data_IF_777380758152
#
_entry.id   IF_777380758152
#
_cell.length_a   1.000
_cell.length_b   1.000
_cell.length_c   1.000
_cell.angle_alpha   90.00
_cell.angle_beta   90.00
_cell.angle_gamma   90.00
#
_symmetry.space_group_name_H-M   'P 1'
#
loop_
_entity.id
_entity.type
_entity.pdbx_description
1 polymer ?
#
# COMPACT_ATOMS: atom_id res chain seq x y z
N UNK A 1 11.68 -6.19 5.90
CA UNK A 1 13.12 -5.63 6.32
C UNK A 1 12.17 -5.39 8.17
N UNK A 2 13.22 -5.84 9.12
CA UNK A 2 13.02 -5.78 10.26
C UNK A 2 14.78 -5.30 10.98
N UNK A 3 14.40 -4.63 12.14
CA UNK A 3 15.39 -3.60 12.63
C UNK A 3 15.17 -3.44 13.99
N UNK A 4 16.13 -3.57 15.23
CA UNK A 4 16.00 -2.99 16.24
C UNK A 4 17.29 -1.96 16.24
N UNK A 5 17.87 -1.40 15.91
CA UNK A 5 19.19 -1.14 15.65
C UNK A 5 19.42 0.70 15.85
N UNK A 6 19.21 1.10 17.10
CA UNK A 6 19.15 2.41 17.33
C UNK A 6 20.19 3.91 16.11
N UNK A 7 20.91 2.84 15.75
CA UNK A 7 21.50 3.84 14.81
C UNK A 7 20.73 3.93 13.41
N UNK A 8 19.38 3.15 12.90
CA UNK A 8 18.65 3.58 12.20
C UNK A 8 17.28 4.08 12.37
N UNK A 9 16.69 3.94 13.44
CA UNK A 9 15.68 4.24 14.40
C UNK A 9 15.66 5.67 14.37
N UNK A 10 16.39 6.92 14.33
CA UNK A 10 16.38 8.14 14.27
C UNK A 10 15.98 8.35 12.52
N UNK A 11 16.45 8.09 11.51
CA UNK A 11 16.42 8.15 10.20
C UNK A 11 14.93 7.74 9.99
N UNK A 12 14.33 6.45 10.23
CA UNK A 12 13.10 6.06 10.19
C UNK A 12 12.08 6.72 10.85
N UNK A 13 12.26 7.21 12.00
CA UNK A 13 11.13 7.79 12.63
C UNK A 13 10.95 9.42 12.17
N UNK A 14 12.08 10.26 11.44
CA UNK A 14 12.35 11.34 11.11
C UNK A 14 11.30 11.15 10.15
N UNK A 15 11.49 10.26 8.87
CA UNK A 15 10.43 10.12 7.96
C UNK A 15 8.56 10.08 8.23
N UNK A 16 8.79 8.89 9.19
CA UNK A 16 7.36 8.89 9.97
C UNK A 16 6.86 9.92 10.60
N UNK A 17 7.34 10.79 11.07
CA UNK A 17 7.02 11.55 12.23
C UNK A 17 5.93 12.37 11.29
N UNK A 18 4.69 12.91 12.00
CA UNK A 18 4.87 12.88 13.36
C UNK A 18 3.44 11.74 13.86
N UNK A 19 3.14 11.14 12.63
CA UNK A 19 1.88 9.96 13.02
C UNK A 19 3.25 8.31 12.13
N UNK A 20 3.56 7.38 12.86
CA UNK A 20 4.31 6.13 12.35
C UNK A 20 3.23 5.15 12.01
N UNK A 21 1.97 5.36 12.73
CA UNK A 21 0.92 4.34 12.43
C UNK A 21 0.35 4.46 10.99
N UNK A 22 0.62 3.25 10.05
CA UNK A 22 -0.65 3.02 9.21
C UNK A 22 0.46 3.73 7.66
N UNK A 23 1.45 4.49 8.06
CA UNK A 23 1.53 5.07 6.87
C UNK A 23 2.55 4.50 5.83
N UNK A 24 1.79 4.74 4.65
CA UNK A 24 3.19 4.09 3.55
C UNK A 24 3.89 5.52 3.23
N UNK A 25 4.69 5.25 2.90
CA UNK A 25 5.94 5.98 2.07
C UNK A 25 6.48 5.72 0.69
N UNK A 26 6.52 6.54 -0.43
CA UNK A 26 6.58 6.09 -1.65
C UNK A 26 7.35 7.52 -2.00
N UNK A 27 9.05 6.50 -2.50
CA UNK A 27 9.89 7.30 -3.04
C UNK A 27 9.77 7.43 -4.28
N UNK A 28 9.73 8.76 -5.06
CA UNK A 28 8.45 9.28 -6.64
C UNK A 28 9.76 9.38 -7.22
N UNK A 29 10.95 9.55 -7.05
CA UNK A 29 12.28 9.17 -8.10
C UNK A 29 13.26 8.14 -7.76
N UNK A 30 12.81 7.17 -7.42
CA UNK A 30 13.46 5.59 -7.52
C UNK A 30 13.39 5.11 -8.41
N UNK A 31 14.64 4.36 -8.71
CA UNK A 31 14.61 4.02 -9.39
C UNK A 31 14.02 2.95 -9.89
N UNK A 32 13.48 1.91 -8.29
CA UNK A 32 12.94 0.72 -8.29
C UNK A 32 12.01 1.51 -8.12
N UNK A 33 11.49 2.35 -7.96
CA UNK A 33 10.08 3.04 -7.55
C UNK A 33 9.53 2.59 -6.62
N UNK A 34 10.15 2.42 -5.05
CA UNK A 34 10.15 1.61 -3.76
C UNK A 34 9.01 2.57 -3.18
N UNK A 35 7.94 1.74 -2.59
CA UNK A 35 7.15 2.12 -1.80
C UNK A 35 7.38 1.07 -0.42
N UNK A 36 7.54 1.49 0.75
CA UNK A 36 6.97 0.78 1.76
C UNK A 36 6.74 1.36 3.11
N UNK A 37 6.10 0.55 4.04
CA UNK A 37 5.54 0.92 5.12
C UNK A 37 6.50 0.30 6.69
N UNK A 38 6.34 0.91 7.59
CA UNK A 38 7.28 0.27 9.07
C UNK A 38 6.07 0.27 9.79
N UNK A 39 6.12 -0.56 11.36
CA UNK A 39 5.59 -0.11 11.93
C UNK A 39 6.30 -1.32 13.34
N UNK A 40 6.09 -0.04 14.77
CA UNK A 40 6.71 -0.46 16.16
C UNK A 40 6.14 -2.00 16.53
N UNK A 41 6.66 -2.53 16.92
CA UNK A 41 6.25 -3.58 17.06
C UNK A 41 6.56 -3.21 19.30
N UNK A 42 5.40 -4.12 20.14
CA UNK A 42 4.16 -5.31 19.81
C UNK A 42 3.56 -4.79 19.02
N UNK A 43 2.64 -5.02 17.85
CA UNK A 43 1.29 -4.97 17.99
C UNK A 43 0.55 -6.22 18.33
N UNK A 44 0.74 -7.21 18.11
CA UNK A 44 0.35 -8.29 19.20
C UNK A 44 0.75 -9.24 20.46
N UNK A 45 0.13 -9.57 21.20
CA UNK A 45 1.09 -9.82 22.82
C UNK A 45 2.28 -10.52 22.53
N UNK A 46 2.66 -11.24 21.57
CA UNK A 46 3.64 -12.58 21.36
C UNK A 46 4.83 -11.66 20.54
N UNK A 47 4.56 -10.24 20.28
CA UNK A 47 5.63 -9.91 19.54
C UNK A 47 6.76 -9.43 20.58
N UNK A 48 8.09 -9.15 19.87
CA UNK A 48 9.24 -8.60 20.65
C UNK A 48 8.99 -7.41 20.69
N UNK A 49 9.20 -6.69 21.64
CA UNK A 49 9.55 -5.20 22.12
C UNK A 49 10.42 -4.41 21.46
N UNK A 50 10.20 -3.38 20.65
CA UNK A 50 11.21 -2.32 20.60
C UNK A 50 11.37 -2.59 19.14
N UNK A 51 11.41 -3.82 18.11
CA UNK A 51 11.43 -4.18 16.84
C UNK A 51 10.62 -3.19 15.82
N UNK A 52 10.56 -2.78 14.75
CA UNK A 52 10.64 -2.13 13.52
C UNK A 52 10.54 -3.78 12.38
N UNK A 53 9.42 -3.78 11.69
CA UNK A 53 8.93 -4.69 10.88
C UNK A 53 8.27 -3.74 10.09
N UNK A 54 8.97 -4.17 8.75
CA UNK A 54 7.98 -3.29 7.46
C UNK A 54 7.94 -4.23 6.15
N UNK A 55 7.30 -4.41 5.44
CA UNK A 55 7.28 -4.46 4.02
C UNK A 55 7.92 -3.34 2.88
N UNK A 56 8.64 -3.57 1.97
CA UNK A 56 9.03 -2.57 1.11
C UNK A 56 8.88 -3.68 -0.19
N UNK A 57 8.38 -2.99 -1.43
CA UNK A 57 8.73 -3.06 -2.95
C UNK A 57 8.73 -2.73 -3.86
N UNK A 58 9.41 -2.70 -4.64
CA UNK A 58 9.91 -1.90 -5.81
C UNK A 58 8.69 -2.29 -6.92
N UNK A 59 8.14 -1.05 -7.35
CA UNK A 59 6.96 -1.45 -8.56
C UNK A 59 7.70 -1.85 -9.96
N UNK A 60 9.08 -1.19 -10.60
CA UNK A 60 10.04 -1.35 -11.02
C UNK A 60 11.32 -1.98 -11.44
N UNK A 61 11.37 -3.35 -10.73
CA UNK A 61 12.12 -4.37 -9.90
C UNK A 61 12.93 -4.73 -11.00
N UNK A 62 12.77 -4.41 -12.53
CA UNK A 62 13.88 -4.75 -13.71
C UNK A 62 14.87 -3.37 -14.34
N UNK A 63 14.48 -2.70 -13.17
CA UNK A 63 15.46 -1.19 -13.60
C UNK A 63 16.14 -1.09 -12.13
N UNK A 64 17.98 -0.91 -12.61
CA UNK A 64 18.47 -0.08 -11.48
C UNK A 64 18.08 0.47 -10.78
N UNK A 65 18.38 0.35 -9.19
CA UNK A 65 18.17 1.54 -8.23
C UNK A 65 18.89 2.48 -8.11
N UNK A 66 19.24 3.43 -7.09
CA UNK A 66 19.79 4.66 -7.29
C UNK A 66 21.15 4.58 -6.97
N UNK A 67 21.16 3.87 -5.57
CA UNK A 67 22.57 3.23 -5.14
C UNK A 67 22.94 1.75 -5.54
N UNK A 68 22.11 0.97 -5.62
CA UNK A 68 22.63 -0.30 -6.09
C UNK A 68 22.58 -0.23 -7.65
N UNK A 69 23.56 -0.26 -8.34
CA UNK A 69 23.07 -0.10 -9.83
C UNK A 69 22.99 -1.91 -10.48
N UNK A 70 21.56 -2.79 -10.02
CA UNK A 70 21.12 -3.49 -10.86
C UNK A 70 19.63 -3.83 -10.24
N UNK A 71 19.02 -4.38 -11.42
CA UNK A 71 17.56 -4.64 -10.67
C UNK A 71 17.36 -5.27 -9.58
N UNK A 72 16.33 -4.77 -8.88
CA UNK A 72 15.77 -4.83 -7.53
C UNK A 72 15.80 -7.02 -7.46
N UNK A 73 15.00 -7.40 -8.69
CA UNK A 73 14.73 -9.47 -8.52
C UNK A 73 15.95 -9.71 -8.74
N UNK A 74 16.99 -8.58 -8.79
CA UNK A 74 18.57 -10.24 -8.66
C UNK A 74 19.65 -9.49 -7.72
N UNK A 75 18.37 -8.77 -6.40
CA UNK A 75 19.10 -8.56 -5.41
C UNK A 75 18.98 -9.29 -3.98
N UNK A 76 20.29 -8.72 -3.27
CA UNK A 76 20.25 -10.12 -2.23
C UNK A 76 19.29 -9.09 -0.86
N UNK A 77 19.00 -9.63 0.13
CA UNK A 77 18.81 -9.00 0.97
C UNK A 77 19.03 -7.45 1.55
N UNK A 78 20.48 -7.68 1.72
CA UNK A 78 21.41 -6.77 2.32
C UNK A 78 21.27 -5.69 0.93
N UNK A 79 21.67 -6.33 -0.21
CA UNK A 79 21.56 -4.74 -1.24
C UNK A 79 20.07 -4.06 -1.46
N UNK A 80 18.83 -4.89 -1.00
CA UNK A 80 17.72 -4.09 -1.01
C UNK A 80 17.90 -3.43 0.25
N UNK A 81 18.18 -3.68 1.55
CA UNK A 81 18.42 -3.08 2.70
C UNK A 81 19.25 -1.53 2.16
N UNK A 82 20.15 -1.64 1.31
CA UNK A 82 21.27 -0.79 1.55
C UNK A 82 20.29 0.21 0.41
N UNK A 83 20.18 -0.43 -0.50
CA UNK A 83 18.69 0.56 -1.10
C UNK A 83 18.28 1.49 -0.33
N UNK A 84 17.01 0.82 0.54
CA UNK A 84 16.19 1.44 1.20
C UNK A 84 17.04 2.56 2.54
N UNK A 85 17.76 2.25 2.93
CA UNK A 85 18.57 2.96 3.70
C UNK A 85 19.03 4.14 3.23
N UNK A 86 19.73 4.12 1.89
CA UNK A 86 19.82 5.40 1.05
C UNK A 86 19.06 6.28 1.07
N UNK A 87 17.30 6.16 0.51
CA UNK A 87 16.34 6.64 0.46
C UNK A 87 16.02 7.30 1.93
N UNK A 88 16.76 6.73 3.13
CA UNK A 88 16.13 7.49 4.38
C UNK A 88 17.32 8.51 4.66
N UNK A 89 18.38 8.71 4.01
CA UNK A 89 18.88 9.51 3.98
C UNK A 89 20.22 9.33 4.94
N UNK A 90 20.42 8.04 5.17
CA UNK A 90 21.61 7.16 5.84
C UNK A 90 23.10 7.89 5.32
N UNK A 91 24.00 8.70 5.78
CA UNK A 91 25.15 8.44 5.11
C UNK A 91 26.00 7.59 4.90
N UNK A 92 26.17 7.75 2.87
CA UNK A 92 26.98 6.16 2.54
C UNK A 92 27.83 5.51 2.88
N UNK A 93 28.45 6.31 3.93
CA UNK A 93 29.95 5.38 4.33
C UNK A 93 29.33 4.50 5.86
N UNK A 94 28.30 4.56 5.56
CA UNK A 94 27.57 3.71 7.09
C UNK A 94 26.25 2.63 6.52
N UNK A 95 25.77 3.07 5.27
CA UNK A 95 24.45 2.33 4.49
C UNK A 95 25.15 0.48 4.63
N UNK A 96 26.30 0.57 4.40
CA UNK A 96 26.82 -1.40 4.41
C UNK A 96 26.60 -1.78 5.60
N UNK A 97 27.86 -1.21 6.64
CA UNK A 97 27.23 -1.82 7.78
C UNK A 97 26.12 -1.66 8.22
N UNK A 98 25.57 -1.07 8.24
CA UNK A 98 24.30 -0.80 9.08
C UNK A 98 23.59 -2.01 7.82
N UNK A 99 23.44 -2.14 6.95
CA UNK A 99 22.41 -3.39 6.48
C UNK A 99 22.73 -4.83 6.46
N UNK A 100 24.31 -4.56 6.58
CA UNK A 100 24.63 -6.01 7.26
C UNK A 100 24.40 -6.36 8.78
N UNK A 101 24.43 -5.70 9.83
CA UNK A 101 24.91 -5.81 11.21
C UNK A 101 23.07 -4.99 11.89
N UNK A 102 22.79 -4.38 11.30
CA UNK A 102 21.57 -3.45 11.96
C UNK A 102 20.42 -3.80 11.39
N UNK A 103 19.88 -4.57 10.57
CA UNK A 103 18.70 -4.77 9.88
C UNK A 103 18.90 -6.36 9.10
N UNK A 104 17.71 -7.01 9.48
CA UNK A 104 17.63 -8.38 8.66
C UNK A 104 16.25 -7.90 7.18
N UNK A 105 16.88 -8.74 6.63
CA UNK A 105 16.22 -8.08 5.06
C UNK A 105 15.79 -9.64 4.21
N UNK A 106 14.64 -10.03 4.31
CA UNK A 106 14.04 -11.45 3.71
C UNK A 106 13.84 -11.37 2.23
N UNK A 107 14.66 -11.02 0.62
CA UNK A 107 13.76 -10.78 -0.58
C UNK A 107 13.07 -12.00 -0.69
N UNK A 108 11.99 -11.25 -1.48
CA UNK A 108 10.90 -12.10 -1.99
C UNK A 108 10.56 -12.22 -3.24
N UNK A 109 10.31 -12.68 -3.95
CA UNK A 109 9.50 -12.59 -5.28
C UNK A 109 8.22 -13.09 -5.66
N UNK A 110 7.44 -11.97 -5.62
CA UNK A 110 5.89 -12.51 -5.71
C UNK A 110 5.55 -12.05 -7.19
N UNK A 111 5.96 -13.25 -7.99
CA UNK A 111 4.89 -13.61 -9.30
C UNK A 111 3.94 -13.03 -9.22
N UNK A 112 3.65 -12.24 -10.78
CA UNK A 112 2.20 -11.55 -10.52
C UNK A 112 1.45 -10.43 -9.63
N UNK A 113 1.90 -10.26 -8.83
CA UNK A 113 1.56 -9.85 -7.84
C UNK A 113 0.96 -7.80 -8.38
N UNK A 114 1.33 -7.82 -9.68
CA UNK A 114 0.85 -6.44 -10.04
C UNK A 114 -0.58 -6.77 -10.72
N UNK A 115 -0.68 -8.01 -10.78
CA UNK A 115 -1.90 -8.52 -11.98
C UNK A 115 -2.99 -7.89 -11.52
N UNK A 116 -3.29 -8.22 -10.10
CA UNK A 116 -4.48 -7.14 -9.87
C UNK A 116 -4.92 -5.53 -10.05
N UNK A 117 -3.33 -5.07 -10.27
CA UNK A 117 -3.31 -3.98 -10.43
C UNK A 117 -3.89 -3.67 -12.45
N UNK A 118 -3.91 -4.48 -13.15
CA UNK A 118 -3.71 -4.48 -14.25
C UNK A 118 -5.23 -4.06 -14.88
N UNK A 119 -5.09 -2.79 -15.99
CA UNK A 119 -6.47 -2.78 -16.44
C UNK A 119 -7.29 -4.13 -16.79
N UNK A 120 -8.72 -4.02 -16.31
CA UNK A 120 -9.60 -5.41 -16.50
C UNK A 120 -11.26 -4.92 -16.98
N UNK A 121 -11.75 -5.75 -17.90
CA UNK A 121 -13.20 -5.79 -18.00
C UNK A 121 -13.90 -6.81 -17.68
N UNK A 122 -15.34 -6.18 -16.94
CA UNK A 122 -16.06 -7.06 -16.51
C UNK A 122 -16.28 -8.50 -16.73
N UNK A 123 -15.95 -9.39 -16.50
CA UNK A 123 -15.33 -11.13 -16.72
C UNK A 123 -14.29 -11.77 -16.71
N UNK A 124 -13.21 -10.89 -17.23
CA UNK A 124 -11.90 -10.87 -17.33
C UNK A 124 -11.33 -12.20 -15.95
N UNK A 125 -11.95 -11.92 -14.75
CA UNK A 125 -11.69 -12.80 -13.96
C UNK A 125 -12.76 -13.99 -13.90
N UNK A 126 -12.40 -14.96 -13.36
CA UNK A 126 -13.14 -16.04 -13.13
C UNK A 126 -13.99 -15.49 -11.27
N UNK A 127 -15.74 -15.98 -11.87
CA UNK A 127 -16.63 -15.53 -10.57
C UNK A 127 -16.42 -16.20 -9.40
N UNK A 128 -16.74 -15.64 -8.23
CA UNK A 128 -16.10 -16.66 -7.16
C UNK A 128 -17.00 -17.59 -6.72
N UNK A 129 -18.21 -18.05 -7.33
CA UNK A 129 -18.74 -19.33 -7.56
C UNK A 129 -18.79 -19.18 -8.81
N UNK A 130 -18.49 -19.88 -9.96
CA UNK A 130 -19.10 -20.03 -11.45
C UNK A 130 -20.14 -20.91 -11.29
N UNK A 131 -20.97 -20.66 -12.54
CA UNK A 131 -21.77 -21.17 -12.94
C UNK A 131 -21.73 -22.96 -12.75
N UNK A 132 -22.43 -23.75 -12.21
CA UNK A 132 -22.60 -24.69 -12.50
C UNK A 132 -21.06 -25.62 -11.16
N UNK A 133 -20.54 -24.54 -10.43
CA UNK A 133 -19.40 -24.92 -9.22
C UNK A 133 -20.65 -25.61 -8.08
N UNK A 134 -20.20 -26.92 -7.72
CA UNK A 134 -20.99 -27.19 -6.80
C UNK A 134 -19.96 -27.51 -4.94
N UNK A 135 -19.07 -27.35 -5.50
CA UNK A 135 -17.99 -27.27 -3.82
C UNK A 135 -16.65 -26.95 -4.06
N UNK A 136 -16.45 -25.79 -5.10
CA UNK A 136 -15.99 -25.04 -5.05
C UNK A 136 -15.69 -23.70 -5.48
N UNK A 137 -14.70 -22.95 -4.95
CA UNK A 137 -14.86 -21.28 -5.25
C UNK A 137 -13.69 -20.41 -5.61
N UNK A 138 -13.44 -19.63 -6.56
CA UNK A 138 -11.98 -18.95 -6.16
C UNK A 138 -11.97 -17.69 -5.17
N UNK A 139 -11.06 -17.51 -4.60
CA UNK A 139 -10.91 -16.82 -3.94
C UNK A 139 -9.55 -15.67 -3.69
N UNK A 140 -10.07 -14.62 -3.20
CA UNK A 140 -8.59 -13.66 -3.01
C UNK A 140 -9.02 -12.43 -4.42
N UNK A 141 -8.01 -11.98 -4.55
CA UNK A 141 -7.39 -10.45 -5.24
C UNK A 141 -7.89 -11.18 -6.82
N UNK A 142 -8.19 -12.24 -7.43
CA UNK A 142 -8.08 -13.36 -8.44
C UNK A 142 -9.62 -12.83 -8.82
N UNK A 143 -10.37 -13.75 -8.17
CA UNK A 143 -11.75 -13.61 -8.07
C UNK A 143 -12.78 -12.64 -9.10
N UNK A 144 -13.77 -12.32 -8.85
CA UNK A 144 -14.73 -11.41 -9.66
C UNK A 144 -15.65 -11.01 -8.79
N UNK A 145 -15.64 -9.90 -7.80
CA UNK A 145 -16.57 -9.39 -7.04
C UNK A 145 -17.66 -8.55 -7.46
N UNK A 146 -18.38 -8.24 -7.47
CA UNK A 146 -19.26 -6.47 -7.49
C UNK A 146 -18.43 -5.39 -6.77
N UNK A 147 -18.81 -4.32 -7.57
CA UNK A 147 -18.25 -2.94 -7.01
C UNK A 147 -16.95 -2.91 -6.00
N UNK A 148 -16.13 -3.99 -6.38
CA UNK A 148 -14.95 -3.78 -5.19
C UNK A 148 -13.49 -3.79 -6.37
N UNK A 149 -12.82 -3.42 -5.94
CA UNK A 149 -11.49 -2.61 -6.10
C UNK A 149 -10.54 -3.90 -6.07
N UNK A 150 -9.43 -4.97 -6.66
CA UNK A 150 -8.68 -5.58 -6.12
C UNK A 150 -7.59 -5.24 -5.23
N UNK A 151 -6.85 -5.78 -4.76
CA UNK A 151 -5.44 -5.45 -3.52
C UNK A 151 -5.93 -5.44 -2.20
N UNK A 152 -7.16 -5.32 -1.59
CA UNK A 152 -6.97 -5.39 -0.23
C UNK A 152 -7.22 -6.50 0.19
N UNK A 153 -6.91 -6.74 1.92
CA UNK A 153 -7.40 -7.85 2.63
C UNK A 153 -8.99 -7.68 2.87
N UNK A 154 -9.43 -6.64 2.41
CA UNK A 154 -11.19 -6.36 2.52
C UNK A 154 -11.71 -7.58 1.05
N UNK A 155 -11.49 -7.18 0.32
CA UNK A 155 -11.57 -8.20 -0.63
C UNK A 155 -11.57 -9.35 -0.62
N UNK A 156 -10.63 -10.24 -0.26
CA UNK A 156 -10.11 -11.19 -0.36
C UNK A 156 -11.60 -11.88 0.97
N UNK A 157 -11.03 -11.29 2.15
CA UNK A 157 -12.47 -11.52 2.90
C UNK A 157 -13.89 -11.53 2.44
N UNK A 158 -13.88 -10.49 1.39
CA UNK A 158 -15.06 -10.82 0.66
C UNK A 158 -15.54 -11.76 -0.09
N UNK A 159 -14.26 -11.98 -0.99
CA UNK A 159 -14.53 -13.01 -1.45
C UNK A 159 -14.81 -14.49 -0.92
N UNK A 160 -14.13 -14.83 0.35
CA UNK A 160 -14.51 -15.81 1.00
C UNK A 160 -15.79 -16.15 1.82
N UNK A 161 -16.05 -14.45 2.13
CA UNK A 161 -18.18 -14.81 2.07
C UNK A 161 -19.26 -15.02 1.29
N UNK A 162 -18.62 -14.51 0.30
CA UNK A 162 -19.48 -14.91 -0.61
C UNK A 162 -19.89 -16.14 -1.18
N UNK A 163 -18.15 -16.94 -1.19
CA UNK A 163 -18.20 -18.02 -1.01
C UNK A 163 -18.71 -19.04 -0.48
N UNK A 164 -19.16 -18.85 0.54
CA UNK A 164 -19.38 -19.67 2.16
C UNK A 164 -21.52 -19.65 1.34
N UNK A 165 -21.32 -18.10 1.47
CA UNK A 165 -23.09 -17.94 1.55
C UNK A 165 -23.97 -18.69 0.10
N UNK A 166 -22.78 -18.38 -1.10
CA UNK A 166 -23.32 -19.24 -2.48
C UNK A 166 -23.16 -20.55 -2.74
N UNK A 167 -22.54 -21.21 -1.68
CA UNK A 167 -22.10 -22.41 -1.56
C UNK A 167 -22.83 -23.45 -0.55
N UNK A 168 -23.66 -22.70 0.47
CA UNK A 168 -24.29 -23.15 1.54
C UNK A 168 -25.76 -22.93 1.27
N UNK A 169 -25.75 -21.54 0.21
CA UNK A 169 -27.64 -21.46 0.13
C UNK A 169 -27.53 -20.70 0.97
N UNK A 170 -26.65 -19.70 1.93
CA UNK A 170 -27.02 -18.80 2.92
C UNK A 170 -28.07 -17.36 2.27
N UNK A 171 -28.76 -17.21 2.58
CA UNK A 171 -29.84 -16.04 1.98
C UNK A 171 -29.11 -14.94 2.80
N UNK A 172 -28.35 -14.49 2.39
CA UNK A 172 -27.78 -12.96 2.76
C UNK A 172 -26.60 -12.48 2.30
N UNK A 173 -26.52 -11.20 1.93
CA UNK A 173 -25.83 -10.50 1.28
C UNK A 173 -24.77 -10.11 1.64
N UNK A 174 -23.23 -10.22 1.38
CA UNK A 174 -22.18 -10.21 1.41
C UNK A 174 -22.06 -8.05 1.92
N UNK A 175 -21.23 -8.11 3.26
CA UNK A 175 -21.33 -6.49 3.42
C UNK A 175 -20.82 -5.89 2.80
N UNK A 176 -20.78 -4.78 1.80
CA UNK A 176 -19.61 -3.79 1.16
C UNK A 176 -18.83 -3.28 1.81
N UNK A 177 -17.63 -2.98 1.47
CA UNK A 177 -16.25 -2.54 2.31
C UNK A 177 -16.43 -1.18 2.55
N UNK A 178 -16.79 -0.50 1.50
CA UNK A 178 -16.76 1.02 1.78
C UNK A 178 -17.91 1.65 0.37
N UNK A 179 -18.78 2.10 1.27
CA UNK A 179 -19.77 2.87 0.24
C UNK A 179 -19.48 4.23 -0.53
N UNK A 180 -17.78 4.24 -0.87
CA UNK A 180 -17.43 5.52 -1.04
C UNK A 180 -18.04 6.59 -2.45
N UNK A 181 -18.40 5.10 -3.45
CA UNK A 181 -18.85 5.87 -4.64
C UNK A 181 -19.97 6.09 -4.52
N UNK A 182 -20.82 6.21 -3.45
CA UNK A 182 -21.90 7.23 -3.22
C UNK A 182 -21.98 8.12 -2.08
N UNK A 183 -20.52 8.12 -1.60
CA UNK A 183 -20.57 9.37 -0.93
C UNK A 183 -20.12 10.75 -1.54
N UNK A 184 -20.26 11.60 -1.99
CA UNK A 184 -20.37 13.13 -2.90
C UNK A 184 -18.88 13.41 -2.24
N UNK A 185 -18.60 13.89 -0.99
CA UNK A 185 -17.61 14.03 -0.18
C UNK A 185 -16.09 13.67 -1.17
N UNK A 186 -15.99 12.09 -0.75
CA UNK A 186 -15.32 11.04 -0.96
C UNK A 186 -15.02 11.41 -2.41
N UNK A 187 -16.19 11.41 -3.80
CA UNK A 187 -15.63 11.50 -4.84
C UNK A 187 -15.17 13.34 -5.02
N UNK A 188 -15.21 14.28 -4.34
CA UNK A 188 -14.75 15.64 -4.40
C UNK A 188 -13.67 15.77 -4.23
N UNK A 189 -12.99 14.56 -3.40
CA UNK A 189 -12.02 15.07 -2.49
C UNK A 189 -10.89 13.85 -3.90
N UNK A 190 -11.57 13.21 -3.95
CA UNK A 190 -10.57 12.28 -4.90
C UNK A 190 -10.89 12.89 -6.33
N UNK A 191 -11.33 14.06 -6.85
CA UNK A 191 -11.10 14.73 -7.96
C UNK A 191 -10.26 15.79 -7.72
N UNK A 192 -10.05 16.19 -6.87
CA UNK A 192 -9.32 17.63 -6.07
C UNK A 192 -7.56 16.72 -5.79
N UNK A 193 -7.36 15.31 -5.74
CA UNK A 193 -6.80 15.19 -5.37
C UNK A 193 -6.28 14.94 -6.78
N UNK A 194 -7.05 14.23 -7.68
CA UNK A 194 -6.07 14.03 -8.92
C UNK A 194 -5.95 15.36 -9.77
N UNK A 195 -5.84 16.29 -9.10
CA UNK A 195 -5.52 17.76 -9.36
C UNK A 195 -4.42 18.28 -8.91
N UNK A 196 -3.61 17.46 -8.72
CA UNK A 196 -2.32 17.86 -7.56
C UNK A 196 -3.03 18.72 -6.29
N UNK A 197 -3.91 18.84 -5.49
CA UNK A 197 -4.05 19.33 -4.88
C UNK A 197 -5.01 20.57 -5.28
N UNK A 198 -5.15 21.18 -6.49
CA UNK A 198 -5.53 22.40 -6.52
C UNK A 198 -6.82 22.83 -6.16
N UNK A 199 -6.85 23.40 -5.30
CA UNK A 199 -8.68 24.13 -5.04
C UNK A 199 -9.56 24.21 -6.60
N UNK A 200 -10.60 23.24 -6.48
CA UNK A 200 -12.22 23.44 -7.02
C UNK A 200 -12.50 24.82 -7.51
N UNK A 201 -11.97 25.68 -6.65
CA UNK A 201 -12.02 27.57 -7.24
C UNK A 201 -11.31 27.99 -8.45
N UNK A 202 -9.88 26.98 -8.56
CA UNK A 202 -9.59 27.33 -9.98
C UNK A 202 -10.16 26.77 -10.90
N UNK A 203 -11.10 25.93 -11.31
CA UNK A 203 -12.06 25.64 -12.08
C UNK A 203 -12.79 26.63 -12.45
N UNK A 204 -13.30 27.84 -11.46
CA UNK A 204 -14.25 28.96 -12.21
C UNK A 204 -15.79 28.17 -11.06
N UNK A 205 -15.57 26.97 -10.50
CA UNK A 205 -16.96 26.99 -9.90
C UNK A 205 -16.90 28.01 -8.51
N UNK A 206 -17.64 28.54 -8.25
CA UNK A 206 -17.85 29.40 -6.86
C UNK A 206 -19.22 28.08 -6.27
N UNK A 207 -18.11 27.44 -5.22
CA UNK A 207 -18.87 26.29 -4.51
C UNK A 207 -19.39 27.33 -3.29
N UNK A 208 -20.73 26.40 -2.49
CA UNK A 208 -21.20 27.21 -1.66
C UNK A 208 -20.65 27.19 -0.44
N UNK A 209 -20.43 27.84 0.44
CA UNK A 209 -20.01 28.16 1.48
C UNK A 209 -19.50 27.06 2.76
N UNK A 210 -20.88 26.19 2.90
CA UNK A 210 -20.85 24.77 4.17
C UNK A 210 -19.91 24.03 2.57
N UNK A 211 -19.92 23.85 1.42
CA UNK A 211 -19.62 23.02 0.73
C UNK A 211 -17.48 23.25 0.75
N UNK A 212 -17.38 24.23 0.69
CA UNK A 212 -16.01 25.15 0.51
C UNK A 212 -15.45 24.87 1.92
N UNK A 213 -16.16 24.63 2.93
CA UNK A 213 -15.74 24.30 4.00
C UNK A 213 -15.66 23.21 4.95
N UNK A 214 -16.37 22.09 4.16
CA UNK A 214 -16.03 20.44 4.21
C UNK A 214 -14.44 20.02 3.09
N UNK A 215 -14.59 20.57 2.48
CA UNK A 215 -13.38 20.95 1.33
C UNK A 215 -11.94 21.46 1.93
N UNK A 216 -11.97 21.95 3.19
CA UNK A 216 -11.03 22.79 3.31
C UNK A 216 -10.43 22.02 4.75
N UNK A 217 -11.11 20.87 5.12
CA UNK A 217 -11.12 20.49 6.32
C UNK A 217 -10.16 19.18 6.20
N UNK A 218 -10.19 18.75 4.63
CA UNK A 218 -9.36 17.95 4.13
C UNK A 218 -8.08 18.52 3.58
N UNK A 219 -7.67 20.19 3.59
CA UNK A 219 -6.78 20.25 3.20
C UNK A 219 -5.24 21.19 4.05
N UNK A 220 -5.36 21.03 5.23
CA UNK A 220 -4.57 20.79 6.50
C UNK A 220 -3.19 19.86 5.78
N UNK A 221 -3.12 19.27 5.50
CA UNK A 221 -1.94 17.99 5.34
C UNK A 221 -0.98 18.53 4.60
N UNK A 222 -1.15 19.41 3.90
CA UNK A 222 -0.27 19.60 2.83
C UNK A 222 1.32 20.16 3.21
N UNK A 223 1.91 20.05 4.16
CA UNK A 223 2.89 20.48 4.91
C UNK A 223 4.60 19.10 4.49
N UNK A 224 3.53 18.00 3.55
CA UNK A 224 5.06 17.32 3.54
C UNK A 224 5.33 17.11 2.27
N UNK A 225 5.85 17.73 1.49
CA UNK A 225 7.13 17.76 0.17
C UNK A 225 8.38 17.10 0.88
N UNK A 226 8.29 16.06 0.27
CA UNK A 226 9.56 15.36 0.74
C UNK A 226 9.77 15.47 -0.70
#
# INVERSE_FOLDING_TARGET
>A
IATRDERILPYLENVLSPNPVGRVVTVRDSGWQICWAFRKQPLFRNQPKGQWIGWLCGRSGDRPGDYIDKPMQECTGKEICMEWLYHLGVPENRIEDLAEHGANTVPMMMPYATAALMPRRKGDRPEVVPEGAVNFAFLGQFAETPRETAGTIEYSMRTGMEAVYTLLGVDRGVPEVWGSTYDIRDLLFAAAQLRDGRPLSDLGFELPGKIANLLSYGGNNNEYRI
#
